data_IF_815044182814
#
_entry.id   IF_815044182814
#
_cell.length_a   1.000
_cell.length_b   1.000
_cell.length_c   1.000
_cell.angle_alpha   90.00
_cell.angle_beta   90.00
_cell.angle_gamma   90.00
#
_symmetry.space_group_name_H-M   'P 1'
#
loop_
_entity.id
_entity.type
_entity.pdbx_description
1 polymer ?
#
# COMPACT_ATOMS: atom_id res chain seq x y z
N UNK A 1 9.19 6.07 3.31
CA UNK A 1 9.41 7.07 3.41
C UNK A 1 8.78 7.78 4.50
N UNK A 2 7.57 7.82 4.32
CA UNK A 2 6.87 8.20 5.30
C UNK A 2 7.15 7.67 6.83
N UNK A 3 6.77 6.62 6.59
CA UNK A 3 7.20 5.32 7.78
C UNK A 3 8.15 6.36 8.72
N UNK A 4 9.32 6.68 7.71
CA UNK A 4 10.87 6.60 8.53
C UNK A 4 10.93 8.50 8.54
N UNK A 5 9.79 9.17 8.63
CA UNK A 5 9.32 10.33 8.33
C UNK A 5 9.90 11.79 7.80
N UNK A 6 9.80 11.05 6.53
CA UNK A 6 10.31 11.47 4.98
C UNK A 6 8.66 11.75 4.33
N UNK A 7 7.54 12.99 4.52
CA UNK A 7 6.62 12.81 4.36
C UNK A 7 6.64 14.10 3.30
N UNK A 8 7.32 14.89 3.44
CA UNK A 8 7.17 16.45 2.07
C UNK A 8 8.39 15.81 0.76
N UNK A 9 9.33 15.63 0.77
CA UNK A 9 9.81 15.04 -0.45
C UNK A 9 8.60 14.40 -1.65
N UNK A 10 8.04 12.90 -0.75
CA UNK A 10 7.18 12.32 -1.68
C UNK A 10 5.97 12.76 -2.18
N UNK A 11 5.18 13.50 -1.59
CA UNK A 11 3.80 14.51 -1.31
C UNK A 11 4.48 15.67 -2.61
N UNK A 12 5.11 16.59 -2.45
CA UNK A 12 6.03 17.19 -3.63
C UNK A 12 5.72 16.73 -4.74
N UNK A 13 6.65 15.80 -5.23
CA UNK A 13 7.17 15.13 -6.06
C UNK A 13 5.54 14.13 -6.72
N UNK A 14 4.57 13.92 -6.18
CA UNK A 14 3.54 13.84 -6.53
C UNK A 14 2.49 15.01 -7.55
N UNK A 15 2.87 15.97 -7.09
CA UNK A 15 2.04 17.04 -7.63
C UNK A 15 2.87 17.42 -8.93
N UNK A 16 3.90 17.25 -8.83
CA UNK A 16 4.78 18.04 -10.05
C UNK A 16 4.99 17.00 -10.89
N UNK A 17 4.03 15.73 -10.90
CA UNK A 17 3.76 14.06 -11.46
C UNK A 17 2.44 14.55 -12.45
N UNK A 18 1.92 15.12 -11.76
CA UNK A 18 0.37 15.67 -12.05
C UNK A 18 0.60 16.57 -12.72
N UNK A 19 0.90 17.33 -13.02
CA UNK A 19 1.40 18.68 -13.72
C UNK A 19 1.91 18.02 -15.26
N UNK A 20 3.35 17.27 -15.01
CA UNK A 20 3.65 16.43 -15.93
C UNK A 20 2.98 16.00 -17.12
N UNK A 21 1.99 15.02 -16.19
CA UNK A 21 0.85 14.08 -17.38
C UNK A 21 0.21 15.04 -17.96
N UNK A 22 -0.55 16.32 -17.39
CA UNK A 22 -1.48 17.20 -18.01
C UNK A 22 -0.58 17.53 -18.90
N UNK A 23 0.79 18.05 -18.78
CA UNK A 23 1.42 18.54 -19.77
C UNK A 23 1.70 17.49 -21.34
N UNK A 24 1.65 16.42 -20.82
CA UNK A 24 1.56 15.14 -21.85
C UNK A 24 0.34 14.90 -22.49
N UNK A 25 -0.49 14.93 -21.75
CA UNK A 25 -1.92 14.87 -22.66
C UNK A 25 -2.06 16.30 -23.62
N UNK A 26 -1.78 17.75 -23.20
CA UNK A 26 -1.94 18.73 -23.94
C UNK A 26 -1.25 18.27 -25.14
N UNK A 27 0.29 18.28 -24.97
CA UNK A 27 1.04 17.72 -26.20
C UNK A 27 0.23 16.79 -27.01
N UNK A 28 0.08 16.00 -26.60
CA UNK A 28 -0.14 14.74 -27.02
C UNK A 28 -1.94 15.30 -28.21
N UNK A 29 -2.91 15.73 -27.68
CA UNK A 29 -4.00 16.27 -27.97
C UNK A 29 -3.57 17.55 -28.97
N UNK A 30 -2.31 18.32 -28.74
CA UNK A 30 -2.28 19.18 -29.96
C UNK A 30 -1.65 18.48 -30.56
N UNK A 31 -0.85 17.46 -31.18
CA UNK A 31 -0.40 16.85 -32.30
C UNK A 31 -1.81 16.08 -32.53
N UNK A 32 -2.92 15.48 -32.09
CA UNK A 32 -3.86 15.07 -33.09
C UNK A 32 -4.88 16.10 -33.54
N UNK A 33 -4.58 17.51 -33.63
CA UNK A 33 -5.12 18.12 -34.05
C UNK A 33 -4.79 18.81 -35.25
N UNK A 34 -3.89 18.15 -35.76
CA UNK A 34 -3.03 18.39 -37.13
C UNK A 34 -4.05 18.15 -38.40
N UNK A 35 -4.44 19.17 -38.81
CA UNK A 35 -3.43 19.96 -39.16
C UNK A 35 -3.82 21.53 -38.62
N UNK A 36 -4.76 21.31 -37.89
CA UNK A 36 -5.28 22.55 -37.38
C UNK A 36 -4.79 23.59 -36.72
N UNK A 37 -3.55 23.09 -36.00
CA UNK A 37 -2.70 23.63 -35.28
C UNK A 37 -1.69 23.84 -35.53
N UNK A 38 -0.48 24.48 -35.87
CA UNK A 38 0.59 24.61 -36.34
C UNK A 38 1.62 24.20 -35.36
N UNK A 39 2.64 23.63 -36.15
CA UNK A 39 4.19 22.94 -35.78
C UNK A 39 4.86 23.45 -34.66
N UNK A 40 4.74 25.26 -34.69
CA UNK A 40 5.28 26.10 -33.61
C UNK A 40 4.42 25.58 -32.05
N UNK A 41 3.37 26.08 -32.46
CA UNK A 41 2.42 25.32 -31.05
C UNK A 41 2.68 24.05 -30.81
N UNK A 42 2.74 22.89 -31.46
CA UNK A 42 2.61 21.69 -30.87
C UNK A 42 4.21 21.36 -30.11
N UNK A 43 5.56 22.06 -30.81
CA UNK A 43 6.57 22.54 -30.06
C UNK A 43 6.87 22.78 -29.26
N UNK A 44 6.08 23.75 -28.91
CA UNK A 44 6.23 24.67 -27.55
C UNK A 44 5.38 23.48 -26.48
N UNK A 45 4.15 23.25 -27.31
CA UNK A 45 3.64 22.51 -25.93
C UNK A 45 4.22 21.27 -25.26
N UNK A 46 5.46 20.19 -26.40
CA UNK A 46 6.18 19.56 -26.25
C UNK A 46 7.31 20.03 -25.18
N UNK A 47 7.77 21.21 -25.71
CA UNK A 47 9.14 21.61 -24.91
C UNK A 47 8.42 22.17 -23.42
N UNK A 48 7.60 22.25 -23.06
CA UNK A 48 7.14 22.27 -21.83
C UNK A 48 7.06 21.35 -20.73
N UNK A 49 6.46 20.15 -21.73
CA UNK A 49 6.10 18.79 -21.11
C UNK A 49 7.75 18.43 -20.80
N UNK A 50 8.70 18.21 -21.98
CA UNK A 50 10.01 17.31 -21.72
C UNK A 50 10.64 18.16 -20.68
N UNK A 51 10.78 19.37 -20.63
CA UNK A 51 11.46 20.56 -19.52
C UNK A 51 11.14 19.50 -18.38
N UNK A 52 9.94 19.86 -18.38
CA UNK A 52 9.37 19.21 -16.63
C UNK A 52 9.77 17.77 -16.67
N UNK A 53 9.92 17.10 -17.70
CA UNK A 53 9.85 15.47 -17.25
C UNK A 53 11.20 15.29 -17.39
N UNK A 54 12.21 15.98 -17.58
CA UNK A 54 13.80 16.14 -17.33
C UNK A 54 14.08 16.33 -16.00
N UNK A 55 13.34 17.69 -15.79
CA UNK A 55 13.59 17.98 -14.26
C UNK A 55 13.48 17.24 -12.97
N UNK A 56 12.11 16.36 -13.23
CA UNK A 56 11.64 15.53 -12.65
C UNK A 56 12.57 14.19 -12.60
N UNK A 57 13.26 13.68 -13.95
CA UNK A 57 14.42 12.67 -13.78
C UNK A 57 15.43 12.96 -13.19
N UNK A 58 15.83 14.53 -13.16
CA UNK A 58 16.98 14.90 -11.85
C UNK A 58 16.67 15.02 -10.53
N UNK A 59 15.39 15.34 -10.10
CA UNK A 59 14.94 15.57 -8.95
C UNK A 59 14.81 14.15 -8.43
N UNK A 60 14.36 13.12 -9.08
CA UNK A 60 14.39 11.36 -8.67
C UNK A 60 15.65 11.11 -7.97
N UNK A 61 16.84 11.33 -9.32
CA UNK A 61 18.23 10.40 -9.45
C UNK A 61 18.95 11.20 -7.91
N UNK A 62 18.63 12.49 -8.50
CA UNK A 62 19.73 13.47 -7.60
C UNK A 62 19.00 13.31 -6.15
N UNK A 63 17.86 13.45 -5.76
CA UNK A 63 17.21 13.65 -4.42
C UNK A 63 16.64 12.31 -3.70
N UNK A 64 15.62 12.23 -4.61
CA UNK A 64 15.03 10.96 -3.73
C UNK A 64 15.32 9.23 -4.27
N UNK A 65 15.91 8.90 -4.76
CA UNK A 65 16.98 7.39 -4.72
C UNK A 65 17.89 7.96 -3.57
N UNK A 66 18.87 8.85 -3.65
CA UNK A 66 19.70 9.14 -2.67
C UNK A 66 18.95 8.85 -1.01
N UNK A 67 18.07 9.76 -0.66
CA UNK A 67 17.19 9.38 0.04
C UNK A 67 16.65 8.30 0.33
N UNK A 68 16.50 7.84 -0.70
CA UNK A 68 15.81 5.79 -0.75
C UNK A 68 16.75 5.11 -0.15
N UNK A 69 18.08 5.41 -0.49
CA UNK A 69 19.36 4.18 -0.15
C UNK A 69 19.79 4.27 1.23
N UNK A 70 19.53 5.68 1.66
CA UNK A 70 20.29 5.87 2.83
C UNK A 70 18.74 5.44 4.26
N UNK A 71 17.58 5.35 3.16
CA UNK A 71 16.57 5.22 4.41
C UNK A 71 16.10 4.07 4.53
N UNK A 72 16.00 2.77 3.31
CA UNK A 72 15.26 1.70 3.30
C UNK A 72 16.01 0.85 3.44
N UNK A 73 15.52 -0.07 4.06
CA UNK A 73 15.84 -1.35 4.53
C UNK A 73 16.32 -2.53 3.38
N UNK A 74 17.12 -4.01 3.32
CA UNK A 74 16.51 -4.61 2.01
C UNK A 74 15.54 -5.47 2.59
N UNK A 75 14.60 -5.52 3.08
CA UNK A 75 13.54 -5.67 3.36
C UNK A 75 12.28 -4.74 2.68
N UNK A 76 12.37 -3.54 3.45
CA UNK A 76 11.76 -2.77 2.42
C UNK A 76 11.56 -2.75 0.52
N UNK A 77 12.80 -3.17 0.13
CA UNK A 77 13.00 -3.39 -1.11
C UNK A 77 12.38 -4.53 -1.76
N UNK A 78 13.07 -5.35 -0.82
CA UNK A 78 12.27 -6.40 -1.07
C UNK A 78 10.47 -6.47 -1.31
N UNK A 79 9.77 -6.15 -0.22
CA UNK A 79 8.54 -5.69 -0.25
C UNK A 79 8.04 -4.79 -1.67
N UNK A 80 8.93 -3.59 -2.23
CA UNK A 80 8.77 -3.21 -3.35
C UNK A 80 9.19 -3.77 -4.38
N UNK A 81 9.71 -4.91 -4.46
CA UNK A 81 10.13 -5.25 -5.49
C UNK A 81 8.60 -6.63 -5.95
N UNK A 82 8.30 -7.07 -4.93
CA UNK A 82 7.18 -7.70 -4.58
C UNK A 82 5.93 -7.06 -5.34
N UNK A 83 5.73 -5.95 -4.84
CA UNK A 83 4.48 -4.64 -5.01
C UNK A 83 4.61 -4.03 -6.32
N UNK A 84 5.93 -4.39 -7.20
CA UNK A 84 5.63 -3.65 -8.04
C UNK A 84 4.53 -4.08 -9.59
N UNK A 85 4.76 -5.51 -9.98
CA UNK A 85 4.06 -5.65 -10.57
C UNK A 85 2.51 -5.28 -10.43
N UNK A 86 2.12 -5.19 -9.79
CA UNK A 86 0.79 -4.19 -9.68
C UNK A 86 0.74 -2.64 -10.39
N UNK A 87 1.84 -1.95 -10.48
CA UNK A 87 1.25 -1.10 -11.13
C UNK A 87 2.22 -0.76 -12.56
N UNK A 88 3.27 -1.77 -13.10
CA UNK A 88 3.42 -2.44 -13.72
C UNK A 88 4.87 -1.53 -14.22
N UNK A 89 5.29 -1.68 -15.38
CA UNK A 89 6.95 -0.58 -16.08
C UNK A 89 6.69 -0.04 -17.26
N UNK A 90 7.40 1.35 -16.98
CA UNK A 90 7.41 2.05 -18.09
C UNK A 90 8.23 2.00 -19.08
N UNK A 91 9.50 1.24 -19.02
CA UNK A 91 10.28 1.27 -20.05
C UNK A 91 11.31 0.13 -19.75
N UNK A 92 11.67 0.03 -18.64
CA UNK A 92 12.03 -1.53 -18.52
C UNK A 92 11.59 -2.27 -17.61
N UNK A 93 11.18 -3.48 -17.85
CA UNK A 93 10.98 -4.78 -16.98
C UNK A 93 12.02 -5.50 -16.41
N UNK A 94 12.19 -5.71 -15.36
CA UNK A 94 12.90 -7.05 -14.84
C UNK A 94 12.61 -7.93 -15.09
N UNK A 95 14.47 -8.40 -15.87
CA UNK A 95 14.35 -9.89 -16.74
C UNK A 95 14.47 -11.06 -15.35
N UNK A 96 14.89 -11.09 -14.01
CA UNK A 96 14.81 -11.54 -13.23
C UNK A 96 13.87 -10.92 -11.47
N UNK A 97 13.89 -11.91 -10.97
CA UNK A 97 14.04 -11.65 -9.10
C UNK A 97 15.07 -11.18 -8.86
N UNK A 98 15.42 -10.00 -8.11
CA UNK A 98 15.61 -9.34 -7.16
C UNK A 98 15.85 -10.42 -5.66
N UNK A 99 17.14 -10.94 -5.69
CA UNK A 99 17.34 -11.93 -4.12
C UNK A 99 18.81 -11.58 -3.45
N UNK A 100 18.21 -10.53 -1.92
CA UNK A 100 19.70 -10.33 -1.71
C UNK A 100 20.34 -11.29 -1.04
N UNK A 101 21.58 -11.64 -1.30
CA UNK A 101 22.61 -12.35 -0.44
C UNK A 101 22.16 -12.22 1.27
N UNK A 102 21.64 -13.10 1.73
CA UNK A 102 21.50 -12.69 3.56
C UNK A 102 22.44 -14.29 3.86
N UNK A 103 23.36 -14.10 4.74
CA UNK A 103 24.10 -14.41 6.05
C UNK A 103 23.16 -15.05 7.21
N UNK A 104 22.94 -16.61 6.90
CA UNK A 104 22.30 -17.03 8.03
C UNK A 104 23.20 -17.58 9.01
N UNK A 105 23.20 -17.00 10.21
CA UNK A 105 24.08 -17.00 11.44
C UNK A 105 23.66 -18.12 11.73
N UNK A 106 22.32 -18.89 11.54
CA UNK A 106 22.22 -20.36 12.22
C UNK A 106 22.58 -21.41 11.96
N UNK A 107 23.00 -21.23 10.40
CA UNK A 107 23.77 -22.99 10.42
C UNK A 107 24.94 -22.94 11.11
N UNK A 108 25.81 -21.96 11.84
CA UNK A 108 27.27 -22.09 12.42
C UNK A 108 26.93 -23.30 13.85
N UNK A 109 25.69 -23.31 13.95
CA UNK A 109 24.77 -24.54 15.23
C UNK A 109 25.25 -26.13 14.64
N UNK A 110 25.42 -26.20 13.55
CA UNK A 110 25.26 -27.57 13.11
C UNK A 110 26.78 -28.37 12.76
N UNK A 111 27.32 -27.72 12.60
CA UNK A 111 29.51 -27.38 12.74
C UNK A 111 30.19 -27.34 14.45
N UNK A 112 29.24 -26.92 15.25
CA UNK A 112 29.94 -26.97 16.52
C UNK A 112 29.26 -28.05 17.58
N UNK A 113 28.45 -29.27 17.06
CA UNK A 113 27.97 -30.86 16.90
C UNK A 113 28.54 -31.69 16.78
N UNK A 114 29.75 -31.66 16.21
CA UNK A 114 31.23 -32.45 15.80
C UNK A 114 32.54 -32.48 16.39
N UNK A 115 32.94 -30.90 16.98
CA UNK A 115 34.17 -30.93 17.61
C UNK A 115 34.00 -30.58 19.04
N UNK A 116 33.52 -31.62 19.97
CA UNK A 116 33.12 -31.27 21.30
C UNK A 116 34.18 -32.92 21.81
N UNK A 117 35.14 -33.10 21.62
CA UNK A 117 36.13 -33.68 22.64
C UNK A 117 37.11 -32.65 22.70
N UNK A 118 37.70 -32.06 24.17
CA UNK A 118 38.77 -31.32 24.53
C UNK A 118 38.54 -29.78 23.95
N UNK A 119 38.34 -28.76 24.55
CA UNK A 119 39.12 -28.42 26.23
C UNK A 119 38.04 -27.44 26.95
N UNK A 120 38.39 -27.29 28.10
CA UNK A 120 37.69 -26.77 29.31
C UNK A 120 38.19 -25.30 29.00
N UNK A 121 37.39 -24.42 29.07
CA UNK A 121 37.44 -22.94 29.37
C UNK A 121 36.53 -22.63 29.81
N UNK A 122 35.89 -21.92 30.79
CA UNK A 122 34.85 -21.59 31.58
C UNK A 122 34.25 -20.16 31.02
N UNK A 123 33.26 -20.11 30.62
CA UNK A 123 32.28 -18.46 30.31
C UNK A 123 30.83 -18.63 31.03
N UNK A 124 31.10 -18.50 32.12
CA UNK A 124 29.52 -17.93 32.92
C UNK A 124 28.31 -17.80 31.59
N UNK A 125 27.21 -18.26 32.04
CA UNK A 125 26.42 -17.85 31.34
C UNK A 125 25.37 -17.67 32.58
N UNK A 126 25.31 -16.79 32.89
CA UNK A 126 24.12 -16.12 34.42
C UNK A 126 22.98 -15.44 33.39
N UNK A 127 21.82 -16.43 34.01
CA UNK A 127 20.52 -16.31 33.79
C UNK A 127 20.19 -15.89 34.93
N UNK A 128 19.83 -14.49 34.87
CA UNK A 128 18.93 -13.69 35.74
C UNK A 128 17.79 -12.73 35.07
N UNK A 129 17.02 -12.76 35.30
CA UNK A 129 15.23 -12.27 34.44
C UNK A 129 15.43 -12.14 33.36
N UNK A 130 15.06 -12.98 32.82
CA UNK A 130 14.67 -13.55 31.04
C UNK A 130 15.37 -12.54 30.03
N UNK A 131 16.03 -12.69 29.87
CA UNK A 131 17.41 -11.68 29.22
C UNK A 131 18.73 -12.31 28.80
N UNK A 132 19.00 -12.71 27.59
CA UNK A 132 19.94 -13.58 27.29
C UNK A 132 20.91 -12.76 27.13
N UNK A 133 21.98 -13.06 27.71
CA UNK A 133 23.38 -12.00 27.82
C UNK A 133 24.83 -12.82 27.38
N UNK A 134 25.09 -12.93 26.13
CA UNK A 134 26.38 -13.16 25.68
C UNK A 134 27.58 -12.07 25.70
N UNK A 135 28.51 -12.54 26.32
CA UNK A 135 30.08 -11.34 26.62
C UNK A 135 30.35 -11.84 25.38
N UNK A 136 31.49 -11.13 24.69
CA UNK A 136 32.21 -11.65 23.20
C UNK A 136 33.39 -10.76 23.98
N UNK A 137 34.41 -11.63 23.81
CA UNK A 137 35.44 -11.07 24.29
C UNK A 137 36.59 -10.74 23.01
N UNK A 138 36.81 -9.32 22.73
CA UNK A 138 37.64 -9.09 21.63
C UNK A 138 39.25 -8.72 22.42
N UNK A 139 40.79 -8.90 21.26
CA UNK A 139 41.53 -8.01 21.86
C UNK A 139 41.62 -6.66 22.26
N UNK A 140 40.87 -6.20 21.37
CA UNK A 140 40.83 -4.43 22.38
C UNK A 140 39.60 -4.28 23.10
N UNK A 141 38.65 -5.38 23.84
CA UNK A 141 37.64 -4.87 24.63
C UNK A 141 36.59 -6.33 24.88
N UNK A 142 35.91 -6.14 25.44
CA UNK A 142 34.91 -6.88 25.96
C UNK A 142 33.38 -6.24 25.75
N UNK A 143 32.58 -7.06 25.04
CA UNK A 143 31.89 -6.58 24.71
C UNK A 143 29.98 -7.23 25.39
N UNK A 144 29.52 -6.78 25.49
CA UNK A 144 28.06 -7.25 25.94
C UNK A 144 26.90 -7.34 25.49
N UNK A 145 26.22 -8.16 24.73
CA UNK A 145 25.12 -8.39 23.63
C UNK A 145 23.94 -8.79 24.96
N UNK A 146 23.06 -7.91 25.75
CA UNK A 146 21.89 -8.39 25.80
C UNK A 146 20.91 -7.96 25.00
N UNK A 147 20.04 -9.12 24.72
CA UNK A 147 18.45 -9.38 24.34
C UNK A 147 17.06 -10.06 24.97
N UNK A 148 16.47 -9.00 25.03
CA UNK A 148 15.06 -9.82 25.52
C UNK A 148 14.21 -10.08 24.35
N UNK A 149 14.02 -11.72 24.32
CA UNK A 149 13.21 -12.01 23.42
C UNK A 149 11.52 -11.01 23.78
N UNK A 150 10.76 -10.61 22.46
CA UNK A 150 9.89 -10.45 22.52
C UNK A 150 8.81 -11.40 22.83
N UNK A 151 8.09 -11.60 23.93
CA UNK A 151 6.90 -13.16 24.04
C UNK A 151 5.99 -13.27 22.78
N UNK A 152 6.27 -14.25 22.15
CA UNK A 152 5.40 -14.94 21.12
C UNK A 152 4.23 -14.76 21.05
N UNK A 153 3.82 -13.59 20.58
CA UNK A 153 2.39 -12.99 20.31
C UNK A 153 1.44 -14.35 20.77
N UNK A 154 0.49 -14.34 21.82
CA UNK A 154 -0.50 -15.55 21.46
C UNK A 154 -1.21 -15.64 20.42
N UNK A 155 -1.31 -16.57 19.92
CA UNK A 155 -2.05 -17.34 18.66
C UNK A 155 -3.60 -16.66 18.63
N UNK A 156 -4.02 -15.70 17.96
CA UNK A 156 -5.71 -16.23 18.25
C UNK A 156 -6.24 -16.74 17.36
N UNK A 157 -6.59 -17.73 17.68
CA UNK A 157 -7.65 -19.20 17.04
C UNK A 157 -8.70 -18.00 16.20
N UNK A 158 -8.28 -18.32 15.14
CA UNK A 158 -8.84 -17.41 13.51
C UNK A 158 -10.12 -18.51 13.46
N UNK A 159 -10.49 -19.52 13.97
CA UNK A 159 -11.23 -20.63 13.11
C UNK A 159 -12.65 -20.43 14.43
N UNK A 160 -12.21 -20.40 15.79
CA UNK A 160 -13.22 -20.00 16.76
C UNK A 160 -14.71 -19.50 16.22
N UNK A 161 -15.67 -19.58 16.73
CA UNK A 161 -17.10 -19.01 16.21
C UNK A 161 -17.61 -17.82 17.01
N UNK A 162 -17.51 -16.67 16.31
CA UNK A 162 -17.76 -15.36 17.03
C UNK A 162 -19.24 -14.91 16.98
N UNK A 163 -20.32 -13.93 17.98
CA UNK A 163 -20.96 -13.07 17.42
C UNK A 163 -20.13 -12.56 16.35
N UNK A 164 -21.44 -12.43 15.53
CA UNK A 164 -21.42 -11.08 14.03
C UNK A 164 -22.42 -10.88 13.36
N UNK A 165 -22.57 -9.60 13.73
CA UNK A 165 -24.15 -8.96 13.27
C UNK A 165 -25.38 -10.25 13.78
N UNK A 166 -26.60 -10.56 13.20
CA UNK A 166 -27.99 -11.65 13.68
C UNK A 166 -27.29 -13.00 13.78
N UNK A 167 -26.08 -13.15 14.13
CA UNK A 167 -25.33 -14.79 13.57
C UNK A 167 -23.67 -15.03 14.27
N UNK A 168 -23.46 -16.02 13.37
CA UNK A 168 -22.13 -16.51 14.08
C UNK A 168 -20.98 -16.41 12.73
N UNK A 169 -19.73 -16.00 12.82
CA UNK A 169 -18.79 -16.30 12.03
C UNK A 169 -17.03 -16.29 12.99
N UNK A 170 -16.37 -17.01 12.18
CA UNK A 170 -15.11 -17.25 12.71
C UNK A 170 -14.32 -16.22 11.67
N UNK A 171 -13.28 -15.71 12.70
CA UNK A 171 -12.35 -14.61 11.78
C UNK A 171 -11.79 -15.05 10.09
N UNK A 172 -12.21 -16.19 9.83
CA UNK A 172 -11.61 -16.50 8.47
C UNK A 172 -12.84 -16.76 7.59
N UNK A 173 -13.73 -17.01 8.51
CA UNK A 173 -15.60 -16.94 7.66
C UNK A 173 -15.78 -15.42 7.15
N UNK A 174 -15.66 -14.78 8.13
CA UNK A 174 -15.69 -13.30 7.91
C UNK A 174 -14.91 -12.29 6.85
N UNK A 175 -13.25 -13.32 6.81
CA UNK A 175 -12.15 -13.06 5.77
C UNK A 175 -12.88 -13.04 4.27
N UNK A 176 -12.79 -14.57 4.18
CA UNK A 176 -14.15 -14.92 3.16
C UNK A 176 -14.62 -14.36 2.40
N UNK A 177 -16.08 -14.43 3.36
CA UNK A 177 -17.27 -13.58 3.24
C UNK A 177 -16.64 -12.12 2.12
N UNK A 178 -16.11 -11.71 3.24
CA UNK A 178 -15.81 -9.68 2.54
C UNK A 178 -14.42 -10.30 1.12
N UNK A 179 -13.77 -11.09 0.62
CA UNK A 179 -13.46 -11.36 -0.06
C UNK A 179 -13.86 -11.88 -1.64
N UNK A 180 -15.36 -12.63 -1.16
CA UNK A 180 -16.55 -12.96 -2.20
C UNK A 180 -17.44 -12.01 -2.67
N UNK A 181 -17.72 -11.06 -1.83
CA UNK A 181 -18.02 -10.14 -2.32
C UNK A 181 -17.94 -9.31 -3.33
N UNK A 182 -18.76 -8.81 -4.27
CA UNK A 182 -18.45 -8.36 -5.60
C UNK A 182 -18.03 -6.49 -5.51
N UNK A 183 -17.68 -6.55 -4.58
CA UNK A 183 -16.69 -4.75 -4.06
C UNK A 183 -15.56 -5.07 -3.81
N UNK A 184 -15.26 -4.37 -4.62
CA UNK A 184 -13.49 -3.83 -4.30
C UNK A 184 -13.41 -3.00 -2.36
N UNK A 185 -13.58 -3.37 -1.72
CA UNK A 185 -13.87 -2.31 -0.16
C UNK A 185 -12.62 -1.62 0.32
N UNK A 186 -12.26 -1.03 0.75
CA UNK A 186 -11.30 -0.08 1.74
C UNK A 186 -11.90 0.53 3.00
N UNK A 187 -11.42 0.30 4.25
CA UNK A 187 -11.83 0.94 5.14
C UNK A 187 -10.37 1.50 6.34
N UNK A 188 -11.17 3.03 5.99
CA UNK A 188 -10.36 3.96 6.82
C UNK A 188 -10.77 4.12 8.14
N UNK A 189 -10.26 4.42 9.31
CA UNK A 189 -10.40 4.43 11.12
C UNK A 189 -10.90 5.58 10.88
N UNK A 190 -11.43 5.60 12.19
CA UNK A 190 -11.51 7.25 12.98
C UNK A 190 -10.24 8.25 12.97
N UNK A 191 -9.19 7.73 12.96
CA UNK A 191 -8.21 8.74 13.07
C UNK A 191 -7.41 8.57 11.64
N UNK A 192 -8.09 8.03 10.57
CA UNK A 192 -8.16 8.69 9.19
C UNK A 192 -7.00 8.29 8.58
N UNK A 193 -6.78 6.55 9.22
CA UNK A 193 -5.54 5.69 9.09
C UNK A 193 -6.44 4.18 7.97
N UNK A 194 -5.61 4.60 6.93
CA UNK A 194 -5.95 3.84 5.93
C UNK A 194 -5.87 2.07 6.70
N UNK A 195 -6.87 1.43 7.04
CA UNK A 195 -6.32 0.07 7.79
C UNK A 195 -6.86 -1.21 6.90
N UNK A 196 -7.91 -1.15 5.94
CA UNK A 196 -7.92 -2.50 5.40
C UNK A 196 -8.76 -2.38 3.69
N UNK A 197 -8.00 -3.47 3.25
CA UNK A 197 -8.91 -3.45 1.89
C UNK A 197 -9.37 -4.27 1.47
N UNK A 198 -10.47 -5.18 0.86
CA UNK A 198 -10.67 -6.58 0.59
C UNK A 198 -9.57 -7.37 -0.53
N UNK A 199 -9.84 -8.93 -0.20
CA UNK A 199 -8.52 -9.09 -1.62
C UNK A 199 -10.15 -9.94 -2.83
N UNK A 200 -10.61 -9.12 -2.81
CA UNK A 200 -11.72 -9.48 -4.18
C UNK A 200 -11.48 -9.94 -5.43
N UNK A 201 -10.08 -9.16 -6.22
CA UNK A 201 -9.81 -9.09 -7.24
C UNK A 201 -8.32 -8.90 -7.18
N UNK A 202 -7.78 -9.53 -8.48
CA UNK A 202 -5.92 -9.45 -8.25
C UNK A 202 -5.83 -8.10 -8.47
N UNK A 203 -4.24 -7.35 -8.41
CA UNK A 203 -4.01 -5.71 -8.40
C UNK A 203 -4.36 -5.23 -9.49
N UNK A 204 -4.04 -6.37 -10.71
CA UNK A 204 -4.09 -5.19 -11.83
C UNK A 204 -5.58 -5.13 -12.91
N UNK A 205 -6.33 -5.71 -11.65
CA UNK A 205 -7.85 -5.93 -12.02
C UNK A 205 -8.82 -4.92 -11.69
N UNK A 206 -7.80 -4.39 -10.46
CA UNK A 206 -8.71 -3.28 -9.26
C UNK A 206 -8.61 -1.91 -10.10
N UNK A 207 -9.93 -1.62 -10.17
CA UNK A 207 -10.22 -0.04 -10.57
C UNK A 207 -9.72 1.24 -9.86
N UNK A 208 -9.50 0.93 -8.36
CA UNK A 208 -8.68 1.94 -7.81
C UNK A 208 -7.66 0.77 -7.19
N UNK A 209 -6.46 0.43 -7.66
CA UNK A 209 -5.23 0.22 -7.04
C UNK A 209 -4.88 0.37 -5.83
N UNK A 210 -5.22 -0.75 -4.35
CA UNK A 210 -4.48 -0.73 -3.29
C UNK A 210 -3.20 -1.84 -3.41
N UNK A 211 -2.23 -1.14 -2.30
CA UNK A 211 -1.07 -2.20 -2.38
C UNK A 211 -1.10 -2.12 -0.67
N UNK A 212 -0.29 -3.21 -0.08
CA UNK A 212 0.59 -3.63 1.06
C UNK A 212 0.63 -2.55 2.44
N UNK A 213 2.24 -2.08 1.38
CA UNK A 213 2.41 -0.56 1.65
C UNK A 213 1.01 0.40 2.11
N UNK A 214 0.29 0.74 1.33
CA UNK A 214 -0.39 1.57 2.10
C UNK A 214 -1.22 1.89 3.33
N UNK A 215 -1.21 0.43 3.82
CA UNK A 215 -1.98 -0.18 5.21
C UNK A 215 -1.21 0.63 6.67
N UNK A 216 -1.75 1.03 7.23
CA UNK A 216 -1.48 2.34 8.03
C UNK A 216 -0.95 3.34 8.09
N UNK A 217 -1.03 4.04 6.55
CA UNK A 217 -0.77 5.17 6.56
C UNK A 217 -2.43 6.08 6.49
N UNK A 218 -2.05 7.34 7.32
CA UNK A 218 -2.85 8.33 7.04
C UNK A 218 -3.35 8.60 5.52
N UNK A 219 -4.72 8.85 5.54
CA UNK A 219 -5.57 8.65 4.18
C UNK A 219 -5.14 9.72 3.23
N UNK A 220 -4.71 11.03 3.90
CA UNK A 220 -4.17 12.20 2.73
C UNK A 220 -2.85 11.67 2.00
N UNK A 221 -2.25 10.78 2.56
CA UNK A 221 -1.01 10.15 1.50
C UNK A 221 -1.00 8.95 1.15
N UNK A 222 -2.77 8.61 0.78
CA UNK A 222 -2.59 8.08 -0.23
C UNK A 222 -2.83 8.24 -1.66
N UNK A 223 -3.43 9.12 -1.81
CA UNK A 223 -3.89 10.33 -2.66
C UNK A 223 -3.15 11.32 -3.39
N UNK A 224 -3.74 11.65 -4.37
CA UNK A 224 -2.78 12.79 -5.47
C UNK A 224 -2.85 14.14 -4.75
N UNK A 225 -2.18 14.97 -4.61
CA UNK A 225 -2.71 16.33 -4.10
C UNK A 225 -4.16 16.61 -4.96
N UNK A 226 -4.22 16.41 -6.32
CA UNK A 226 -5.43 17.27 -7.07
C UNK A 226 -6.66 16.45 -6.26
N UNK A 227 -6.57 15.29 -5.63
CA UNK A 227 -8.04 14.64 -5.44
C UNK A 227 -7.88 14.88 -3.66
N UNK A 228 -7.11 15.20 -2.98
CA UNK A 228 -7.33 15.52 -1.73
C UNK A 228 -8.11 16.21 -1.15
N UNK A 229 -8.47 17.13 -1.18
CA UNK A 229 -9.79 18.46 -1.14
C UNK A 229 -11.23 18.06 -1.34
N UNK A 230 -11.21 16.90 -2.40
CA UNK A 230 -12.69 15.92 -2.37
C UNK A 230 -12.36 14.81 -0.97
N UNK A 231 -11.19 14.57 -1.18
CA UNK A 231 -11.49 13.25 0.03
C UNK A 231 -11.59 13.83 1.23
N UNK A 232 -10.94 14.67 2.08
CA UNK A 232 -10.97 15.89 3.44
C UNK A 232 -12.63 16.44 3.52
N UNK A 233 -13.15 16.97 2.10
CA UNK A 233 -14.35 17.27 2.06
C UNK A 233 -15.66 15.58 2.57
N UNK A 234 -15.24 15.09 1.87
CA UNK A 234 -16.27 14.29 1.86
C UNK A 234 -16.19 13.45 3.71
N UNK A 235 -14.88 12.91 3.76
CA UNK A 235 -14.50 12.98 5.25
C UNK A 235 -15.06 13.59 6.67
N UNK A 236 -14.90 14.69 5.93
CA UNK A 236 -16.02 15.59 6.95
C UNK A 236 -17.44 16.03 6.96
N UNK A 237 -17.83 15.61 5.91
CA UNK A 237 -19.58 15.32 5.38
C UNK A 237 -20.21 14.20 6.31
N UNK A 238 -18.78 12.86 6.20
CA UNK A 238 -19.42 12.03 6.58
C UNK A 238 -19.39 11.90 8.53
N UNK A 239 -18.19 12.45 8.81
CA UNK A 239 -17.54 12.76 10.03
C UNK A 239 -18.52 13.55 10.97
N UNK A 240 -19.15 14.33 10.40
CA UNK A 240 -19.98 15.57 11.24
C UNK A 240 -21.65 14.91 11.48
N UNK A 241 -21.53 14.14 10.06
CA UNK A 241 -23.36 13.37 10.35
C UNK A 241 -23.92 14.25 9.39
N UNK A 242 -23.56 15.54 8.39
CA UNK A 242 -24.25 16.34 8.04
C UNK A 242 -24.77 15.01 6.27
N UNK A 243 -23.67 14.02 5.98
CA UNK A 243 -24.24 13.23 5.33
C UNK A 243 -23.85 11.76 5.98
N UNK A 244 -25.02 10.85 5.77
CA UNK A 244 -24.36 9.07 6.00
C UNK A 244 -23.96 8.13 4.64
N UNK A 245 -23.49 8.84 3.82
CA UNK A 245 -23.24 8.46 2.51
C UNK A 245 -22.87 9.06 1.43
N UNK A 246 -21.88 9.38 1.11
CA UNK A 246 -21.52 9.83 -0.36
C UNK A 246 -21.02 8.92 -1.81
N UNK A 247 -22.11 9.41 -2.46
CA UNK A 247 -22.24 8.07 -4.20
C UNK A 247 -21.51 9.55 -5.52
N UNK A 248 -20.78 8.76 -5.47
CA UNK A 248 -20.05 9.29 -7.25
C UNK A 248 -20.04 7.62 -8.14
N UNK A 249 -20.32 8.58 -9.87
CA UNK A 249 -19.91 7.19 -10.59
C UNK A 249 -19.60 7.42 -12.17
N UNK A 250 -18.61 6.99 -12.73
CA UNK A 250 -18.30 7.18 -13.94
C UNK A 250 -18.30 5.87 -14.49
N UNK A 251 -17.80 6.35 -16.43
CA UNK A 251 -17.56 5.27 -16.85
C UNK A 251 -15.99 5.21 -17.29
N UNK A 252 -15.50 4.53 -16.77
CA UNK A 252 -13.73 3.97 -16.84
C UNK A 252 -14.05 3.58 -18.81
N UNK A 253 -13.69 4.40 -19.60
CA UNK A 253 -13.19 4.41 -20.96
C UNK A 253 -12.13 3.05 -21.33
N UNK A 254 -10.98 3.09 -20.32
CA UNK A 254 -10.17 2.51 -20.28
C UNK A 254 -9.88 0.79 -20.16
N UNK A 255 -11.57 0.28 -19.39
CA UNK A 255 -12.09 -0.66 -18.86
C UNK A 255 -13.12 -1.14 -19.58
N UNK A 256 -13.93 -0.34 -20.16
CA UNK A 256 -14.82 -0.40 -20.62
C UNK A 256 -16.21 -0.69 -19.94
N UNK A 257 -16.09 0.11 -18.31
CA UNK A 257 -16.88 -0.37 -17.22
C UNK A 257 -17.36 0.76 -16.43
N UNK A 258 -18.59 0.77 -15.98
CA UNK A 258 -19.31 1.58 -15.69
C UNK A 258 -19.12 1.41 -13.77
N UNK A 259 -18.16 2.48 -13.18
CA UNK A 259 -18.33 2.23 -11.78
C UNK A 259 -18.95 2.88 -11.09
N UNK A 260 -19.77 2.54 -9.50
CA UNK A 260 -20.29 2.58 -8.73
C UNK A 260 -19.23 3.18 -7.62
N UNK A 261 -19.15 4.32 -6.75
CA UNK A 261 -17.76 4.83 -5.91
C UNK A 261 -19.12 5.16 -4.44
N UNK A 262 -18.89 4.32 -3.58
CA UNK A 262 -19.92 4.78 -2.40
C UNK A 262 -18.98 4.90 -1.14
N UNK A 263 -19.25 6.43 -0.46
CA UNK A 263 -18.07 6.10 0.79
C UNK A 263 -19.12 6.33 2.10
N UNK A 264 -19.20 5.38 2.94
CA UNK A 264 -20.41 5.28 4.16
C UNK A 264 -19.60 5.92 5.02
N UNK A 265 -20.35 6.80 6.08
CA UNK A 265 -19.68 7.16 7.84
C UNK A 265 -20.06 5.21 8.47
N UNK A 266 -18.71 4.79 9.09
CA UNK A 266 -19.21 3.82 9.69
C UNK A 266 -19.78 4.03 11.29
N UNK A 267 -20.45 4.02 11.57
CA UNK A 267 -20.71 4.56 13.27
C UNK A 267 -21.03 3.41 13.50
N UNK A 268 -21.23 2.92 15.57
CA UNK A 268 -21.26 2.17 15.86
C UNK A 268 -23.05 2.65 16.85
N UNK A 269 -23.16 1.51 17.60
CA UNK A 269 -24.92 1.45 17.98
C UNK A 269 -24.90 2.50 19.25
N UNK A 270 -23.77 3.59 19.28
CA UNK A 270 -24.26 4.97 20.35
C UNK A 270 -24.54 5.69 18.74
N UNK A 271 -23.80 5.64 17.59
CA UNK A 271 -24.17 6.65 16.92
C UNK A 271 -22.16 7.16 16.96
N UNK A 272 -21.96 6.77 17.30
CA UNK A 272 -20.18 7.41 17.14
C UNK A 272 -19.50 7.33 15.69
N UNK A 273 -19.20 8.32 15.39
CA UNK A 273 -17.89 7.81 14.15
C UNK A 273 -16.78 7.08 14.48
N UNK A 274 -17.02 5.55 14.09
CA UNK A 274 -15.91 4.69 13.90
C UNK A 274 -15.18 4.69 12.45
N UNK A 275 -15.23 5.35 11.55
CA UNK A 275 -14.57 5.59 10.43
C UNK A 275 -15.13 5.55 8.96
N UNK A 276 -14.95 5.84 7.36
CA UNK A 276 -15.10 5.80 6.56
C UNK A 276 -15.13 4.01 6.14
N UNK A 277 -16.02 3.64 5.42
CA UNK A 277 -16.23 2.60 4.25
C UNK A 277 -16.22 2.88 2.60
N UNK A 278 -15.53 2.97 1.94
CA UNK A 278 -15.24 2.95 0.77
C UNK A 278 -16.01 1.72 0.00
N UNK A 279 -16.89 1.39 -0.93
CA UNK A 279 -16.74 0.27 -1.53
C UNK A 279 -17.46 0.99 -3.22
N UNK A 280 -16.17 0.24 -4.03
CA UNK A 280 -16.50 0.24 -5.15
C UNK A 280 -17.24 -0.78 -6.31
N UNK A 281 -18.14 -0.55 -7.06
CA UNK A 281 -18.82 -1.68 -7.49
C UNK A 281 -18.85 -1.43 -9.34
N UNK A 282 -18.36 -2.50 -9.94
CA UNK A 282 -18.75 -2.53 -11.38
C UNK A 282 -20.24 -2.27 -11.75
N UNK A 283 -20.82 -2.17 -12.22
CA UNK A 283 -22.61 -2.10 -12.41
C UNK A 283 -23.02 -1.71 -14.05
N UNK A 284 -21.88 -2.09 -14.78
CA UNK A 284 -22.42 -2.19 -16.50
C UNK A 284 -22.97 -3.03 -16.58
N UNK A 285 -23.02 -5.02 -15.68
CA UNK A 285 -24.05 -6.03 -16.27
C UNK A 285 -25.37 -5.83 -15.57
N UNK A 286 -25.71 -4.78 -14.65
CA UNK A 286 -27.03 -4.45 -14.20
C UNK A 286 -28.06 -3.41 -15.19
N UNK A 287 -27.04 -2.75 -16.36
CA UNK A 287 -27.85 -1.53 -17.70
C UNK A 287 -28.35 -2.96 -18.77
N UNK A 288 -27.66 -4.09 -18.37
CA UNK A 288 -28.09 -5.35 -19.26
C UNK A 288 -29.01 -6.52 -19.02
N UNK A 289 -29.70 -6.12 -17.76
CA UNK A 289 -30.69 -6.84 -17.15
C UNK A 289 -31.70 -6.88 -18.33
N UNK A 290 -32.00 -8.23 -19.02
CA UNK A 290 -33.24 -7.83 -20.07
C UNK A 290 -34.70 -8.29 -19.72
N UNK A 291 -34.35 -8.59 -18.47
CA UNK A 291 -35.89 -8.86 -17.64
C UNK A 291 -36.22 -8.50 -16.02
N UNK A 292 -36.91 -8.00 -15.95
CA UNK A 292 -37.61 -7.77 -14.45
C UNK A 292 -36.85 -9.29 -13.73
N UNK A 293 -37.44 -10.20 -14.12
CA UNK A 293 -36.82 -11.38 -13.06
C UNK A 293 -36.08 -12.11 -13.88
N UNK A 294 -34.97 -13.11 -12.76
CA UNK A 294 -34.15 -14.30 -13.12
C UNK A 294 -34.10 -14.84 -12.22
N UNK A 295 -35.25 -16.11 -12.13
CA UNK A 295 -35.65 -16.88 -10.92
C UNK A 295 -34.94 -18.41 -11.26
N UNK A 296 -34.84 -18.15 -12.78
CA UNK A 296 -34.54 -19.56 -13.09
C UNK A 296 -33.69 -20.58 -12.82
N UNK A 297 -33.43 -21.14 -11.80
CA UNK A 297 -31.99 -21.83 -11.70
C UNK A 297 -32.24 -23.50 -12.19
#
# INVERSE_FOLDING_TARGET
MERYGHDAPPKVMWGVDDNIRALFEKAQTAVEQLPDLTIEEISSAFEAFAKEFEEMIFKEEAILLMILLETLTQDDWLAIAEESDAYGYAIVKPTAKWQPHRENFEDTKQDLAHSTNQTEDSQESSTTDNQLIKVIDTPEGQFTISFTPKKESQSFDRTSQQPFGNGYLSVEQANLILNHLPLEITFVNKDDIFQYYNDSKAPDEMIFKRTPSQIGRHVELCHPPKVLDKVKKIFTLLRSGERDKVVMWFKSEKLGKFVHVTYVAVRDENGEFQGVLEYVQEIQDFFELGSDNNRDI
#
